data_IF_653287964553
#
_entry.id   IF_653287964553
#
_cell.length_a   1.000
_cell.length_b   1.000
_cell.length_c   1.000
_cell.angle_alpha   90.00
_cell.angle_beta   90.00
_cell.angle_gamma   90.00
#
_symmetry.space_group_name_H-M   'P 1'
#
loop_
_entity.id
_entity.type
_entity.pdbx_description
1 polymer ?
#
# COMPACT_ATOMS: atom_id res chain seq x y z
N UNK A 1 -19.58 -19.47 -10.42
CA UNK A 1 -19.06 -20.38 -8.84
C UNK A 1 -20.03 -20.58 -7.98
N UNK A 2 -20.26 -21.69 -7.33
CA UNK A 2 -20.76 -21.49 -6.22
C UNK A 2 -19.05 -22.20 -4.94
N UNK A 3 -18.98 -21.27 -4.01
CA UNK A 3 -18.36 -21.25 -3.04
C UNK A 3 -17.72 -22.52 -2.48
N UNK A 4 -16.91 -23.13 -2.62
CA UNK A 4 -16.45 -24.39 -2.04
C UNK A 4 -14.47 -24.62 -2.54
N UNK A 5 -13.95 -25.14 -1.40
CA UNK A 5 -12.66 -25.44 -1.73
C UNK A 5 -12.12 -25.82 -2.39
N UNK A 6 -12.22 -26.25 -3.35
CA UNK A 6 -12.00 -26.95 -4.84
C UNK A 6 -12.27 -25.66 -5.93
N UNK A 7 -13.25 -25.25 -5.51
CA UNK A 7 -13.40 -23.68 -6.30
C UNK A 7 -12.58 -22.28 -5.91
N UNK A 8 -12.37 -22.25 -4.67
CA UNK A 8 -11.04 -21.23 -4.62
C UNK A 8 -9.99 -21.95 -5.03
N UNK A 9 -9.45 -22.86 -4.11
CA UNK A 9 -8.20 -23.24 -5.22
C UNK A 9 -7.78 -23.33 -6.37
N UNK A 10 -9.06 -23.10 -7.49
CA UNK A 10 -9.25 -23.39 -8.68
C UNK A 10 -8.87 -21.73 -8.99
N UNK A 11 -9.21 -20.71 -7.99
CA UNK A 11 -9.70 -19.24 -7.89
C UNK A 11 -7.97 -18.94 -7.72
N UNK A 12 -7.49 -19.59 -7.15
CA UNK A 12 -5.93 -18.87 -6.64
C UNK A 12 -6.38 -17.96 -5.76
N UNK A 13 -7.14 -18.28 -4.56
CA UNK A 13 -7.20 -17.59 -3.39
C UNK A 13 -6.79 -17.64 -1.96
N UNK A 14 -5.54 -19.15 -2.14
CA UNK A 14 -4.43 -19.08 -1.09
C UNK A 14 -3.79 -18.50 -1.64
N UNK A 15 -2.91 -18.15 -0.43
CA UNK A 15 -1.79 -17.21 -0.81
C UNK A 15 -0.64 -18.13 -1.28
N UNK A 16 0.02 -17.19 -2.47
CA UNK A 16 1.27 -18.33 -3.06
C UNK A 16 2.12 -17.83 -2.27
N UNK A 17 3.72 -18.61 -3.05
CA UNK A 17 4.87 -18.92 -2.34
C UNK A 17 5.77 -17.43 -1.92
N UNK A 18 6.55 -17.19 -1.18
CA UNK A 18 7.07 -15.57 -0.99
C UNK A 18 7.65 -15.43 -2.68
N UNK A 19 6.95 -13.72 -2.61
CA UNK A 19 7.50 -13.06 -3.57
C UNK A 19 9.39 -12.52 -3.76
N UNK A 20 10.30 -13.11 -4.48
CA UNK A 20 11.49 -12.17 -3.98
C UNK A 20 11.44 -10.74 -4.70
N UNK A 21 11.46 -9.56 -4.18
CA UNK A 21 12.26 -8.36 -4.57
C UNK A 21 13.69 -8.25 -3.90
N UNK A 22 14.01 -7.02 -5.02
CA UNK A 22 15.18 -6.36 -4.47
C UNK A 22 14.42 -5.18 -4.02
N UNK A 23 15.20 -4.69 -3.34
CA UNK A 23 15.47 -2.97 -2.36
C UNK A 23 16.63 -1.94 -2.15
N UNK A 24 16.31 -0.82 -2.35
CA UNK A 24 17.71 -0.28 -1.77
C UNK A 24 17.30 1.19 -1.53
N UNK A 25 18.21 0.84 -0.02
CA UNK A 25 17.71 2.24 1.09
C UNK A 25 19.41 2.88 1.18
N UNK A 26 19.21 4.04 2.26
CA UNK A 26 20.88 4.41 2.24
C UNK A 26 21.06 4.28 3.90
N UNK A 27 22.77 4.24 4.02
CA UNK A 27 22.41 3.93 5.51
C UNK A 27 24.58 4.13 5.51
N UNK A 28 24.05 5.52 6.75
CA UNK A 28 26.00 5.80 6.85
C UNK A 28 26.32 7.10 5.44
N UNK A 29 24.94 7.50 5.16
CA UNK A 29 25.45 8.16 3.88
C UNK A 29 25.66 6.68 2.12
N UNK A 30 25.73 5.85 2.42
CA UNK A 30 25.73 5.37 1.31
C UNK A 30 24.65 4.31 0.94
N UNK A 31 24.43 4.06 -0.28
CA UNK A 31 23.62 3.24 -0.84
C UNK A 31 23.59 1.44 -0.69
N UNK A 32 22.49 0.56 -0.01
CA UNK A 32 22.34 -0.58 0.66
C UNK A 32 21.57 -1.03 -0.49
N UNK A 33 21.84 -2.48 -0.75
CA UNK A 33 21.21 -3.12 -1.63
C UNK A 33 20.76 -4.43 -0.97
N UNK A 34 19.55 -5.01 -0.93
CA UNK A 34 19.27 -6.28 -0.75
C UNK A 34 18.19 -6.88 -1.27
N UNK A 35 18.00 -8.52 -1.51
CA UNK A 35 16.73 -9.09 -1.78
C UNK A 35 16.38 -9.39 -0.39
N UNK A 36 15.25 -9.39 -0.31
CA UNK A 36 14.18 -9.78 1.02
C UNK A 36 13.20 -10.51 -0.29
N UNK A 37 12.15 -11.56 1.02
CA UNK A 37 11.21 -11.98 0.18
C UNK A 37 9.92 -11.54 1.14
N UNK A 38 9.14 -11.47 0.14
CA UNK A 38 7.70 -10.84 0.63
C UNK A 38 6.10 -12.05 0.77
N UNK A 39 6.01 -12.57 1.78
CA UNK A 39 4.45 -13.07 2.05
C UNK A 39 3.50 -11.79 1.51
N UNK A 40 2.54 -12.79 0.58
CA UNK A 40 1.57 -12.11 0.88
C UNK A 40 0.29 -12.07 1.87
N UNK A 41 0.10 -10.88 2.37
CA UNK A 41 -1.26 -11.10 3.28
C UNK A 41 -2.06 -11.87 3.13
N UNK A 42 -2.52 -12.76 4.18
CA UNK A 42 -3.78 -13.38 4.04
C UNK A 42 -4.59 -13.54 5.62
N UNK A 43 -5.39 -14.65 5.51
CA UNK A 43 -5.97 -14.11 6.99
C UNK A 43 -5.16 -14.40 8.56
N UNK A 44 -4.36 -15.25 8.34
CA UNK A 44 -3.63 -14.98 9.31
C UNK A 44 -2.79 -14.32 9.50
N UNK A 45 -2.50 -13.01 8.83
CA UNK A 45 -1.52 -12.18 8.55
C UNK A 45 -2.22 -11.33 9.14
N UNK A 46 -3.30 -11.17 8.88
CA UNK A 46 -4.61 -10.35 9.40
C UNK A 46 -5.02 -10.79 11.12
N UNK A 47 -5.17 -11.59 11.32
CA UNK A 47 -5.67 -12.27 12.82
C UNK A 47 -4.24 -11.14 13.47
N UNK A 48 -2.77 -11.75 13.53
CA UNK A 48 -1.67 -11.42 13.66
C UNK A 48 -1.83 -9.56 13.74
N UNK A 49 -2.49 -9.24 12.95
CA UNK A 49 -2.07 -7.36 13.14
C UNK A 49 -3.16 -7.44 14.25
N UNK A 50 -3.99 -8.19 14.42
CA UNK A 50 -5.62 -7.57 15.35
C UNK A 50 -4.73 -7.90 16.75
N UNK A 51 -4.31 -9.17 16.84
CA UNK A 51 -4.00 -9.97 18.54
C UNK A 51 -2.67 -8.59 18.81
N UNK A 52 -2.06 -8.12 17.90
CA UNK A 52 -1.28 -7.12 18.15
C UNK A 52 -1.56 -5.81 18.34
N UNK A 53 -2.63 -5.23 17.96
CA UNK A 53 -3.44 -4.09 17.65
C UNK A 53 -4.33 -4.32 19.58
N UNK A 54 -4.65 -5.31 19.94
CA UNK A 54 -5.25 -5.37 21.05
C UNK A 54 -4.33 -5.93 22.47
N UNK A 55 -3.32 -5.90 21.82
CA UNK A 55 -2.04 -6.31 22.93
C UNK A 55 -1.42 -4.52 22.92
N UNK A 56 -1.94 -3.54 22.22
CA UNK A 56 -1.22 -2.05 22.14
C UNK A 56 0.23 -1.86 21.43
N UNK A 57 0.46 -3.09 20.77
CA UNK A 57 1.54 -3.24 20.00
C UNK A 57 1.68 -2.40 18.45
N UNK A 58 2.62 -1.51 17.96
CA UNK A 58 2.45 -1.05 16.70
C UNK A 58 2.27 -2.04 15.31
N UNK A 59 1.02 -2.20 14.85
CA UNK A 59 0.40 -2.57 13.77
C UNK A 59 1.58 -2.24 12.80
N UNK A 60 2.15 -1.02 12.33
CA UNK A 60 2.79 -1.23 11.26
C UNK A 60 4.37 -2.13 11.29
N UNK A 61 4.50 -1.81 12.66
CA UNK A 61 6.22 -3.02 12.77
C UNK A 61 5.65 -4.22 12.50
N UNK A 62 4.78 -5.09 13.48
CA UNK A 62 3.97 -6.12 13.01
C UNK A 62 3.61 -6.60 11.45
N UNK A 63 3.40 -5.42 10.64
CA UNK A 63 3.16 -5.77 9.63
C UNK A 63 4.35 -6.22 8.59
N UNK A 64 5.48 -5.83 8.89
CA UNK A 64 6.79 -6.02 8.10
C UNK A 64 7.31 -7.12 8.70
N UNK A 65 7.09 -7.35 10.35
CA UNK A 65 7.67 -8.67 10.82
C UNK A 65 6.98 -10.29 10.20
N UNK A 66 5.75 -9.86 9.89
CA UNK A 66 4.61 -10.58 9.39
C UNK A 66 4.98 -10.65 7.63
N UNK A 67 5.18 -9.78 7.15
CA UNK A 67 5.25 -10.10 5.73
C UNK A 67 6.63 -10.21 5.36
N UNK A 68 7.73 -9.85 5.63
CA UNK A 68 9.03 -10.03 5.21
C UNK A 68 10.08 -11.28 5.46
N UNK A 69 9.88 -12.29 5.17
CA UNK A 69 10.06 -13.78 5.38
C UNK A 69 11.87 -14.06 4.12
N UNK A 70 12.41 -14.61 4.95
CA UNK A 70 13.61 -15.71 4.32
C UNK A 70 12.81 -16.24 2.78
N UNK A 71 13.64 -16.82 2.14
CA UNK A 71 12.94 -17.76 1.29
C UNK A 71 12.91 -18.96 1.18
N UNK A 72 12.40 -19.80 2.78
CA UNK A 72 11.71 -20.59 2.98
C UNK A 72 10.32 -20.23 3.73
N UNK A 73 10.22 -18.72 3.86
CA UNK A 73 9.14 -18.44 4.82
C UNK A 73 8.88 -18.17 5.78
N UNK A 74 9.97 -17.94 6.39
CA UNK A 74 10.06 -18.09 7.61
C UNK A 74 10.50 -16.53 8.19
N UNK A 75 10.12 -15.66 9.25
CA UNK A 75 10.28 -14.19 9.53
C UNK A 75 11.31 -13.92 9.89
N UNK A 76 11.98 -12.97 9.00
CA UNK A 76 13.77 -12.28 9.17
C UNK A 76 13.35 -11.53 10.26
N UNK A 77 11.91 -10.63 10.25
CA UNK A 77 12.52 -9.74 11.80
C UNK A 77 10.80 -9.90 12.73
N UNK A 78 11.72 -10.11 14.29
CA UNK A 78 10.81 -9.89 15.35
C UNK A 78 10.28 -8.74 15.13
N UNK A 79 9.00 -8.24 16.07
CA UNK A 79 8.22 -7.04 16.08
C UNK A 79 9.60 -6.03 16.87
N UNK A 80 10.43 -6.89 17.57
CA UNK A 80 11.28 -5.93 18.31
C UNK A 80 12.95 -5.63 17.57
N UNK A 81 12.32 -6.36 16.27
CA UNK A 81 13.75 -5.94 15.89
C UNK A 81 13.33 -4.81 14.48
N UNK A 82 12.23 -4.34 14.39
CA UNK A 82 11.92 -3.36 14.05
C UNK A 82 11.73 -2.12 14.73
N UNK A 83 11.10 -2.01 16.09
CA UNK A 83 11.07 -1.13 16.75
C UNK A 83 11.88 -0.86 17.49
N UNK A 84 13.06 -1.74 17.71
CA UNK A 84 14.40 -1.73 18.21
C UNK A 84 14.24 -2.59 19.38
N UNK A 85 15.38 -3.01 19.73
CA UNK A 85 15.74 -4.05 21.15
C UNK A 85 16.52 -3.88 22.11
N UNK A 86 15.76 -3.38 23.36
CA UNK A 86 17.38 -2.95 24.52
C UNK A 86 18.26 -4.17 24.22
N UNK A 87 16.79 -5.33 24.35
CA UNK A 87 18.60 -6.97 25.09
C UNK A 87 19.54 -7.14 24.67
N UNK A 88 18.95 -6.91 22.95
CA UNK A 88 20.39 -6.92 22.24
C UNK A 88 21.13 -5.64 21.55
N UNK A 89 20.64 -4.17 22.05
CA UNK A 89 21.11 -3.19 22.07
C UNK A 89 21.13 -2.54 20.58
N UNK A 90 20.37 -3.15 19.84
CA UNK A 90 20.45 -2.44 18.33
C UNK A 90 19.06 -1.23 18.26
N UNK A 91 18.74 -0.26 17.84
CA UNK A 91 18.03 0.55 17.80
C UNK A 91 16.73 -0.09 16.68
N UNK A 92 15.46 0.82 16.37
CA UNK A 92 14.66 0.97 15.31
C UNK A 92 14.85 0.84 14.16
N UNK A 93 14.76 0.11 13.37
CA UNK A 93 15.05 0.34 11.99
C UNK A 93 15.13 1.76 11.66
N UNK A 94 15.82 2.07 10.46
CA UNK A 94 15.69 3.52 9.97
C UNK A 94 14.51 4.04 8.68
N UNK A 95 14.19 5.14 8.96
CA UNK A 95 12.78 5.21 8.26
C UNK A 95 12.68 5.03 6.79
N UNK A 96 14.14 5.02 6.12
CA UNK A 96 13.94 5.07 4.71
C UNK A 96 13.74 3.08 4.81
N UNK A 97 14.58 2.15 5.77
CA UNK A 97 14.63 0.94 5.11
C UNK A 97 13.27 0.47 5.32
N UNK A 98 12.55 1.14 6.60
CA UNK A 98 10.95 0.87 7.01
C UNK A 98 10.00 1.27 5.96
N UNK A 99 10.34 2.51 5.38
CA UNK A 99 9.57 2.80 3.78
C UNK A 99 9.47 1.90 2.88
N UNK A 100 11.08 1.50 2.38
CA UNK A 100 10.78 0.84 1.48
C UNK A 100 10.62 -0.74 1.80
N UNK A 101 10.65 -1.17 2.51
CA UNK A 101 9.98 -2.27 3.12
C UNK A 101 8.48 -2.68 3.01
N UNK A 102 7.92 -1.52 3.33
CA UNK A 102 6.29 -1.21 3.33
C UNK A 102 5.87 -1.24 1.82
N UNK A 103 6.78 -0.29 1.07
CA UNK A 103 6.68 -0.64 -0.22
C UNK A 103 6.38 -1.60 -1.07
N UNK A 104 7.74 -3.00 -0.91
CA UNK A 104 8.04 -4.05 -1.69
C UNK A 104 6.50 -4.83 -1.15
N UNK A 105 6.25 -5.15 0.60
CA UNK A 105 5.06 -5.39 0.78
C UNK A 105 3.89 -4.66 -0.10
N UNK A 106 3.53 -3.59 0.31
CA UNK A 106 1.97 -2.80 -0.57
C UNK A 106 2.32 -3.11 -2.58
N UNK A 107 3.00 -3.72 -3.08
CA UNK A 107 3.59 -4.02 -4.74
C UNK A 107 3.07 -5.54 -4.23
N UNK A 108 3.58 -6.36 -3.32
CA UNK A 108 3.27 -7.86 -3.37
C UNK A 108 1.68 -8.07 -2.97
N UNK A 109 0.81 -7.08 -2.29
CA UNK A 109 -0.21 -6.90 -2.41
C UNK A 109 -1.31 -5.49 -2.76
N UNK A 110 -0.52 -5.08 -3.76
CA UNK A 110 -1.57 -4.38 -4.32
C UNK A 110 -2.68 -5.16 -5.14
N UNK A 111 -4.03 -4.90 -5.34
CA UNK A 111 -5.00 -5.17 -6.23
C UNK A 111 -4.93 -4.94 -7.42
N UNK A 112 -4.10 -5.49 -8.54
CA UNK A 112 -4.08 -5.21 -9.71
C UNK A 112 -5.55 -4.84 -10.29
N UNK A 113 -5.83 -3.47 -10.47
CA UNK A 113 -7.24 -2.70 -11.04
C UNK A 113 -7.89 -3.78 -12.08
N UNK A 114 -7.17 -4.45 -13.12
CA UNK A 114 -7.74 -5.37 -14.05
C UNK A 114 -8.20 -6.58 -13.32
N UNK A 115 -8.30 -6.60 -12.32
CA UNK A 115 -9.16 -8.03 -11.68
C UNK A 115 -10.27 -7.65 -10.74
N UNK A 116 -10.86 -6.19 -10.53
CA UNK A 116 -12.18 -5.83 -10.35
C UNK A 116 -12.72 -5.32 -11.44
N UNK A 117 -13.59 -6.30 -12.57
CA UNK A 117 -13.69 -6.00 -13.70
C UNK A 117 -14.61 -4.30 -14.16
N UNK A 118 -13.62 -3.47 -15.08
CA UNK A 118 -14.27 -2.65 -16.07
C UNK A 118 -15.65 -2.66 -16.52
N UNK A 119 -16.54 -2.59 -15.81
CA UNK A 119 -17.98 -2.53 -16.34
C UNK A 119 -18.51 -1.08 -15.84
N UNK A 120 -17.99 -0.24 -16.48
CA UNK A 120 -18.62 1.14 -16.25
C UNK A 120 -19.27 1.02 -16.96
N UNK A 121 -20.58 0.83 -16.80
CA UNK A 121 -21.93 1.24 -17.65
C UNK A 121 -21.44 2.39 -18.46
N UNK A 122 -22.16 2.85 -19.67
CA UNK A 122 -21.54 3.77 -20.71
C UNK A 122 -22.20 4.64 -19.97
N UNK A 123 -21.55 6.14 -19.90
CA UNK A 123 -21.83 7.25 -18.86
C UNK A 123 -22.72 7.85 -20.34
N UNK A 124 -23.76 7.70 -19.74
CA UNK A 124 -24.69 9.21 -20.73
C UNK A 124 -23.88 10.32 -20.25
N UNK A 125 -23.81 11.00 -21.27
CA UNK A 125 -22.97 12.51 -21.31
C UNK A 125 -24.29 13.06 -21.27
N UNK A 126 -24.53 13.97 -20.18
CA UNK A 126 -25.86 14.76 -19.58
C UNK A 126 -24.86 16.21 -20.33
N UNK A 127 -25.35 16.23 -21.44
CA UNK A 127 -25.24 17.16 -22.07
C UNK A 127 -26.23 18.65 -21.73
N UNK A 128 -25.65 19.58 -20.55
CA UNK A 128 -25.88 20.44 -20.35
C UNK A 128 -25.14 21.29 -21.43
N UNK A 129 -25.73 22.06 -22.67
CA UNK A 129 -25.23 22.97 -23.60
C UNK A 129 -26.24 24.16 -22.58
N UNK A 130 -25.25 24.63 -21.86
CA UNK A 130 -25.54 26.14 -20.99
C UNK A 130 -25.33 26.92 -21.95
N UNK A 131 -26.72 27.64 -22.98
CA UNK A 131 -26.26 28.65 -23.79
C UNK A 131 -26.01 30.00 -23.49
N UNK A 132 -25.52 30.86 -23.99
CA UNK A 132 -25.36 32.58 -24.07
C UNK A 132 -24.66 33.55 -23.24
N UNK A 133 -23.78 33.08 -24.00
CA UNK A 133 -22.96 34.79 -23.45
C UNK A 133 -23.14 35.88 -24.58
N UNK A 134 -24.15 37.01 -24.59
CA UNK A 134 -24.48 37.49 -25.65
C UNK A 134 -25.00 39.06 -24.73
N UNK A 135 -24.72 40.10 -25.43
CA UNK A 135 -24.59 41.59 -25.21
C UNK A 135 -24.19 41.80 -23.57
N UNK A 136 -22.96 42.54 -23.32
CA UNK A 136 -22.38 43.85 -22.23
C UNK A 136 -22.61 45.04 -22.75
N UNK A 137 -23.78 45.54 -23.99
CA UNK A 137 -23.72 47.09 -24.17
C UNK A 137 -22.61 47.92 -23.58
N UNK A 138 -21.97 48.23 -24.21
CA UNK A 138 -21.30 49.61 -24.09
C UNK A 138 -21.70 50.53 -23.39
N UNK A 139 -21.66 51.57 -22.62
CA UNK A 139 -21.62 52.49 -22.10
C UNK A 139 -20.29 53.03 -21.04
N UNK A 140 -19.79 54.26 -21.05
CA UNK A 140 -20.14 56.02 -21.74
C UNK A 140 -19.37 56.48 -20.81
N UNK A 141 -18.18 57.38 -21.39
CA UNK A 141 -17.27 58.29 -20.89
C UNK A 141 -17.86 58.99 -19.49
N UNK A 142 -16.66 59.47 -18.63
CA UNK A 142 -16.97 60.31 -17.46
C UNK A 142 -16.88 62.22 -17.48
N UNK A 143 -17.77 62.20 -16.80
CA UNK A 143 -16.99 63.74 -16.67
C UNK A 143 -16.71 63.52 -15.21
N UNK A 144 -15.60 64.39 -14.62
CA UNK A 144 -14.87 65.50 -13.36
C UNK A 144 -15.99 66.61 -12.91
N UNK A 145 -15.47 66.46 -11.05
CA UNK A 145 -15.48 67.82 -10.12
C UNK A 145 -16.75 68.29 -10.27
N UNK A 146 -16.60 68.39 -8.59
CA UNK A 146 -16.57 69.69 -7.95
C UNK A 146 -16.62 69.46 -6.38
#
# INVERSE_FOLDING_TARGET
MELSIASLAAAGAFVPPPVKKEITWHSNGKPQTAIVYVVHESFVSVTQLWDAQHQGADVTAQRIASCIVDKDGKPVFSLADVMGNPQTGHGPLCAELSIVLLAAIGDVNSIKEVALEKKSSPRKSSGTSSSSQASAGARSRKPSKT
#
